data_IF_891287333937
#
_entry.id   IF_891287333937
#
_cell.length_a   1.000
_cell.length_b   1.000
_cell.length_c   1.000
_cell.angle_alpha   90.00
_cell.angle_beta   90.00
_cell.angle_gamma   90.00
#
_symmetry.space_group_name_H-M   'P 1'
#
loop_
_entity.id
_entity.type
_entity.pdbx_description
1 polymer ?
#
# COMPACT_ATOMS: atom_id res chain seq x y z
N UNK A 1 13.87 -34.72 -2.24
CA UNK A 1 12.52 -34.08 -2.99
C UNK A 1 11.29 -34.59 -2.69
N UNK A 2 10.73 -35.85 -3.01
CA UNK A 2 10.00 -36.59 -2.78
C UNK A 2 9.16 -36.32 -1.85
N UNK A 3 9.43 -35.97 -0.78
CA UNK A 3 9.11 -35.46 1.02
C UNK A 3 8.64 -34.39 0.69
N UNK A 4 9.11 -33.13 -0.12
CA UNK A 4 8.43 -31.59 -0.10
C UNK A 4 7.07 -31.71 -1.12
N UNK A 5 7.18 -32.77 -1.95
CA UNK A 5 5.71 -32.85 -2.84
C UNK A 5 4.68 -33.71 -2.50
N UNK A 6 4.78 -34.67 -1.49
CA UNK A 6 4.09 -35.76 -0.76
C UNK A 6 3.38 -34.28 0.56
N UNK A 7 3.71 -33.16 0.66
CA UNK A 7 3.15 -32.38 1.90
C UNK A 7 2.51 -31.66 1.55
N UNK A 8 2.19 -31.44 0.20
CA UNK A 8 1.69 -30.70 -0.03
C UNK A 8 0.67 -31.36 -0.76
N UNK A 9 0.12 -32.43 -1.19
CA UNK A 9 -1.08 -33.36 -1.54
C UNK A 9 -2.54 -33.07 -0.86
N UNK A 10 -3.10 -32.36 -2.06
CA UNK A 10 -4.74 -32.33 -1.51
C UNK A 10 -5.09 -33.65 -1.08
N UNK A 11 -5.22 -33.46 -0.09
CA UNK A 11 -6.11 -34.47 0.45
C UNK A 11 -7.17 -34.60 0.32
N UNK A 12 -7.34 -34.58 -1.08
CA UNK A 12 -9.34 -34.77 -1.65
C UNK A 12 -9.71 -36.07 -0.80
N UNK A 13 -10.42 -36.30 0.36
CA UNK A 13 -11.12 -36.72 0.63
C UNK A 13 -11.43 -36.30 2.00
N UNK A 14 -12.83 -35.66 1.67
CA UNK A 14 -13.93 -35.51 3.02
C UNK A 14 -14.76 -36.72 2.16
N UNK A 15 -14.83 -37.89 3.08
CA UNK A 15 -15.82 -38.77 2.53
C UNK A 15 -17.39 -38.19 2.58
N UNK A 16 -18.14 -38.50 1.83
CA UNK A 16 -19.39 -37.72 1.43
C UNK A 16 -20.42 -38.24 2.60
N UNK A 17 -20.62 -36.97 3.86
CA UNK A 17 -20.57 -37.70 4.94
C UNK A 17 -22.73 -37.25 5.32
N UNK A 18 -23.26 -38.25 5.04
CA UNK A 18 -24.68 -37.83 4.93
C UNK A 18 -24.96 -37.18 6.30
N UNK A 19 -25.99 -36.39 5.77
CA UNK A 19 -26.75 -35.30 6.50
C UNK A 19 -26.36 -34.82 7.95
N UNK A 20 -26.88 -33.60 8.21
CA UNK A 20 -27.18 -32.71 9.55
C UNK A 20 -26.51 -32.50 10.70
N UNK A 21 -24.89 -32.63 10.69
CA UNK A 21 -24.10 -32.22 11.33
C UNK A 21 -23.51 -30.58 11.27
N UNK A 22 -23.59 -30.00 11.67
CA UNK A 22 -22.89 -28.39 11.58
C UNK A 22 -21.52 -28.76 11.53
N UNK A 23 -20.85 -28.55 10.77
CA UNK A 23 -19.41 -28.90 10.09
C UNK A 23 -18.95 -27.85 11.26
N UNK A 24 -18.18 -28.45 12.09
CA UNK A 24 -17.20 -27.54 13.30
C UNK A 24 -16.12 -26.72 12.40
N UNK A 25 -16.70 -25.68 11.86
CA UNK A 25 -15.56 -24.74 11.56
C UNK A 25 -14.16 -24.43 12.32
N UNK A 26 -14.15 -25.46 13.04
CA UNK A 26 -12.28 -25.67 13.09
C UNK A 26 -11.72 -25.99 12.32
N UNK A 27 -11.65 -24.84 11.37
CA UNK A 27 -9.93 -24.63 10.66
C UNK A 27 -8.95 -25.33 10.99
N UNK A 28 -8.97 -26.63 10.09
CA UNK A 28 -7.55 -27.62 10.84
C UNK A 28 -6.65 -26.75 10.70
N UNK A 29 -5.75 -26.49 11.83
CA UNK A 29 -4.30 -25.98 12.09
C UNK A 29 -3.29 -26.69 10.80
N UNK A 30 -2.47 -26.20 10.26
CA UNK A 30 -1.98 -27.08 9.02
C UNK A 30 -0.80 -27.68 9.87
N UNK A 31 -0.64 -28.91 9.03
CA UNK A 31 -0.11 -30.03 9.72
C UNK A 31 1.52 -29.88 10.24
N UNK A 32 2.22 -30.36 10.97
CA UNK A 32 4.03 -30.05 11.07
C UNK A 32 4.87 -29.93 10.09
N UNK A 33 4.03 -31.02 9.31
CA UNK A 33 4.94 -31.24 7.77
C UNK A 33 4.69 -29.99 6.87
N UNK A 34 3.20 -29.40 6.61
CA UNK A 34 3.19 -28.40 5.90
C UNK A 34 4.04 -27.22 5.98
N UNK A 35 4.26 -27.20 7.71
CA UNK A 35 5.33 -26.17 8.61
C UNK A 35 6.60 -25.97 8.16
N UNK A 36 7.17 -27.79 8.29
CA UNK A 36 8.76 -27.63 7.56
C UNK A 36 8.89 -27.93 6.71
N UNK A 37 7.82 -28.06 5.57
CA UNK A 37 8.20 -28.19 4.06
C UNK A 37 8.22 -26.26 3.95
N UNK A 38 7.45 -25.55 3.75
CA UNK A 38 7.58 -24.22 3.68
C UNK A 38 8.80 -23.80 4.57
N UNK A 39 9.08 -23.96 5.63
CA UNK A 39 10.76 -23.56 6.25
C UNK A 39 11.67 -23.61 5.32
N UNK A 40 11.60 -25.20 4.67
CA UNK A 40 12.53 -25.99 3.85
C UNK A 40 12.36 -24.62 2.62
N UNK A 41 11.45 -24.23 2.17
CA UNK A 41 11.18 -23.18 0.64
C UNK A 41 11.46 -22.24 1.06
N UNK A 42 11.36 -21.69 2.21
CA UNK A 42 12.33 -20.57 1.86
C UNK A 42 13.47 -20.38 2.51
N UNK A 43 14.46 -21.14 2.20
CA UNK A 43 15.93 -21.97 2.90
C UNK A 43 16.35 -21.89 1.49
N UNK A 44 15.78 -22.59 0.52
CA UNK A 44 16.18 -22.33 -0.86
C UNK A 44 16.67 -21.62 -1.59
N UNK A 45 17.55 -21.43 -1.94
CA UNK A 45 18.07 -19.95 -3.32
C UNK A 45 16.75 -19.56 -4.40
N UNK A 46 16.95 -18.68 -4.44
CA UNK A 46 15.54 -17.85 -5.75
C UNK A 46 15.45 -19.04 -7.00
N UNK A 47 16.49 -19.11 -6.98
CA UNK A 47 16.34 -20.06 -8.68
C UNK A 47 16.09 -21.72 -8.21
N UNK A 48 16.73 -22.17 -6.94
CA UNK A 48 16.28 -23.42 -6.65
C UNK A 48 14.85 -23.32 -6.11
N UNK A 49 14.07 -22.37 -5.80
CA UNK A 49 12.62 -21.99 -5.10
C UNK A 49 12.17 -22.08 -6.59
N UNK A 50 12.48 -21.48 -7.46
CA UNK A 50 11.42 -21.58 -9.13
C UNK A 50 11.56 -22.94 -9.33
N UNK A 51 12.48 -23.42 -9.56
CA UNK A 51 12.63 -24.55 -10.06
C UNK A 51 11.21 -25.48 -9.51
N UNK A 52 11.66 -25.42 -8.04
CA UNK A 52 10.79 -26.84 -7.46
C UNK A 52 9.09 -25.96 -7.68
N UNK A 53 9.36 -24.68 -7.48
CA UNK A 53 7.60 -24.51 -7.44
C UNK A 53 7.06 -24.76 -9.00
N UNK A 54 7.96 -25.01 -9.99
CA UNK A 54 7.81 -25.55 -11.32
C UNK A 54 7.02 -26.52 -11.41
N UNK A 55 7.51 -27.42 -10.65
CA UNK A 55 7.95 -29.22 -10.26
C UNK A 55 6.48 -29.28 -9.69
N UNK A 56 5.89 -28.28 -8.84
CA UNK A 56 4.78 -28.00 -8.24
C UNK A 56 3.45 -27.83 -9.12
N UNK A 57 2.16 -29.25 -9.06
CA UNK A 57 0.93 -29.12 -10.11
C UNK A 57 0.47 -27.86 -9.53
N UNK A 58 -0.60 -27.78 -11.00
CA UNK A 58 -1.76 -26.29 -10.19
C UNK A 58 -2.14 -26.58 -8.71
N UNK A 59 -3.04 -27.60 -8.62
CA UNK A 59 -3.41 -27.63 -7.03
C UNK A 59 -2.68 -27.61 -6.07
N UNK A 60 -1.57 -28.00 -5.95
CA UNK A 60 -0.22 -27.95 -4.98
C UNK A 60 0.02 -26.31 -4.98
N UNK A 61 0.26 -25.79 -5.89
CA UNK A 61 1.06 -24.23 -5.94
C UNK A 61 -0.71 -23.50 -5.46
N UNK A 62 -1.43 -23.80 -5.47
CA UNK A 62 -2.78 -23.27 -4.97
C UNK A 62 -2.82 -23.49 -3.48
N UNK A 63 -2.54 -24.68 -3.23
CA UNK A 63 -2.52 -24.95 -1.77
C UNK A 63 -1.60 -24.57 -0.65
N UNK A 64 -0.82 -24.61 -1.38
CA UNK A 64 0.92 -23.46 -1.11
C UNK A 64 0.69 -22.43 -1.20
N UNK A 65 -0.36 -21.38 -2.06
CA UNK A 65 -0.52 -20.31 -1.42
C UNK A 65 -1.60 -19.41 -0.67
N UNK A 66 -3.08 -20.54 -0.57
CA UNK A 66 -3.69 -20.38 0.54
C UNK A 66 -3.37 -20.54 1.86
N UNK A 67 -2.17 -21.45 1.70
CA UNK A 67 -1.49 -21.16 3.31
C UNK A 67 -0.85 -19.95 3.15
N UNK A 68 -0.28 -19.87 2.82
CA UNK A 68 1.15 -18.74 2.92
C UNK A 68 0.07 -17.57 3.24
N UNK A 69 -0.86 -17.42 2.63
CA UNK A 69 -2.20 -16.30 3.24
C UNK A 69 -2.54 -16.52 4.10
N UNK A 70 -3.16 -17.77 4.48
CA UNK A 70 -3.54 -17.68 6.52
C UNK A 70 -2.32 -17.58 7.37
N UNK A 71 -1.17 -17.85 7.36
CA UNK A 71 -0.32 -17.75 8.20
C UNK A 71 0.01 -16.11 8.37
N UNK A 72 -0.02 -15.45 7.40
CA UNK A 72 -0.30 -13.92 7.31
C UNK A 72 -1.08 -12.93 8.04
N UNK A 73 -1.94 -13.66 7.58
CA UNK A 73 -3.30 -13.51 8.80
C UNK A 73 -2.89 -13.75 10.47
N UNK A 74 -2.98 -15.26 10.53
CA UNK A 74 -2.47 -15.41 11.58
C UNK A 74 -1.28 -14.40 12.32
N UNK A 75 -0.37 -14.42 11.75
CA UNK A 75 0.68 -13.58 12.52
C UNK A 75 0.09 -11.88 13.04
N UNK A 76 -0.69 -11.46 12.12
CA UNK A 76 -1.18 -10.52 11.78
C UNK A 76 -2.64 -10.54 12.96
N UNK A 77 -3.07 -10.92 13.66
CA UNK A 77 -3.70 -11.46 14.68
C UNK A 77 -3.00 -11.69 16.12
N UNK A 78 -1.88 -12.19 15.94
CA UNK A 78 -0.81 -12.16 17.18
C UNK A 78 -0.33 -11.10 17.76
N UNK A 79 0.36 -10.14 16.60
CA UNK A 79 0.80 -9.01 16.85
C UNK A 79 -0.37 -7.91 17.03
N UNK A 80 -1.97 -8.17 16.79
CA UNK A 80 -3.10 -7.51 17.69
C UNK A 80 -3.15 -7.91 18.89
N UNK A 81 -3.26 -9.59 19.33
CA UNK A 81 -3.82 -10.03 20.80
C UNK A 81 -2.31 -9.93 21.45
N UNK A 82 -1.39 -9.56 21.22
CA UNK A 82 0.10 -9.25 21.98
C UNK A 82 -0.32 -7.93 22.41
N UNK A 83 -0.93 -6.50 21.65
CA UNK A 83 -0.57 -5.60 21.62
C UNK A 83 -1.78 -5.38 22.88
N UNK A 84 -3.05 -5.79 22.51
CA UNK A 84 -4.22 -6.12 23.49
C UNK A 84 -3.98 -6.33 25.02
N UNK A 85 -2.61 -7.63 25.15
CA UNK A 85 -2.32 -8.06 26.42
C UNK A 85 -1.50 -7.50 27.57
N UNK A 86 -0.76 -6.41 26.78
CA UNK A 86 0.18 -5.45 27.34
C UNK A 86 -0.31 -4.56 28.17
N UNK A 87 -1.63 -4.08 27.53
CA UNK A 87 -2.38 -3.55 28.35
C UNK A 87 -3.05 -3.77 29.86
N UNK A 88 -1.96 -3.83 31.04
CA UNK A 88 -2.95 -4.64 31.97
C UNK A 88 -3.44 -2.96 32.88
N UNK A 89 -5.14 -2.80 33.21
CA UNK A 89 -5.64 -2.13 33.90
C UNK A 89 -5.89 -0.42 34.07
N UNK A 90 -6.89 -0.02 33.98
CA UNK A 90 -7.40 1.08 33.91
C UNK A 90 -8.49 1.90 33.07
N UNK A 91 -9.61 1.93 33.58
CA UNK A 91 -10.21 2.65 32.51
C UNK A 91 -10.11 4.32 32.15
N UNK A 92 -9.34 4.06 31.27
CA UNK A 92 -9.22 5.76 30.15
C UNK A 92 -9.72 6.07 29.28
N UNK A 93 -10.61 7.18 29.46
CA UNK A 93 -11.17 7.78 27.70
C UNK A 93 -10.25 7.71 26.70
N UNK A 94 -10.12 7.79 25.59
CA UNK A 94 -9.37 7.88 24.63
C UNK A 94 -8.52 9.17 24.68
N UNK A 95 -7.35 8.95 25.60
CA UNK A 95 -6.28 9.43 25.65
C UNK A 95 -5.13 9.35 23.73
N UNK A 96 -5.50 10.56 23.03
CA UNK A 96 -4.72 10.57 22.01
C UNK A 96 -2.98 10.63 22.19
N UNK A 97 -2.76 9.51 22.11
CA UNK A 97 -1.46 8.88 22.57
C UNK A 97 -0.50 9.15 21.21
N UNK A 98 0.31 10.02 21.24
CA UNK A 98 1.02 10.76 20.14
C UNK A 98 2.33 9.49 20.00
N UNK A 99 2.60 9.63 18.56
CA UNK A 99 4.03 8.76 18.63
C UNK A 99 3.73 7.65 17.94
N UNK A 100 2.85 7.20 17.69
CA UNK A 100 2.72 5.89 17.02
C UNK A 100 2.63 5.86 15.33
N UNK A 101 3.25 6.90 14.85
CA UNK A 101 3.36 6.87 13.24
C UNK A 101 2.13 6.99 12.57
N UNK A 102 1.39 7.79 13.17
CA UNK A 102 -0.44 7.72 12.91
C UNK A 102 -0.73 7.30 11.14
N UNK A 103 -1.52 6.52 11.19
CA UNK A 103 -1.50 6.31 9.81
C UNK A 103 -2.46 6.98 8.85
N UNK A 104 -2.20 8.23 8.48
CA UNK A 104 -2.42 9.30 8.02
C UNK A 104 -3.35 8.91 6.52
N UNK A 105 -4.42 9.04 7.51
CA UNK A 105 -5.46 9.60 6.72
C UNK A 105 -6.91 8.68 7.35
N UNK A 106 -7.61 8.26 8.13
CA UNK A 106 -8.80 7.66 8.56
C UNK A 106 -9.02 8.86 9.52
N UNK A 107 -10.30 9.07 9.71
CA UNK A 107 -10.68 10.54 10.84
C UNK A 107 -10.69 12.05 10.98
N UNK A 108 -10.50 12.21 11.61
CA UNK A 108 -10.39 13.92 11.94
C UNK A 108 -8.90 13.96 12.08
N UNK A 109 -8.57 14.94 11.17
CA UNK A 109 -7.22 15.46 11.18
C UNK A 109 -7.07 16.82 11.97
N UNK A 110 -6.25 17.11 12.57
CA UNK A 110 -6.11 18.38 13.28
C UNK A 110 -4.41 19.00 12.74
N UNK A 111 -4.97 20.21 12.29
CA UNK A 111 -3.70 21.05 11.72
C UNK A 111 -3.51 22.27 12.34
N UNK A 112 -2.49 22.87 12.98
CA UNK A 112 -2.62 24.19 13.07
C UNK A 112 -1.52 25.16 12.14
N UNK A 113 -2.53 26.24 11.49
CA UNK A 113 -2.11 26.73 10.27
C UNK A 113 -2.44 28.24 11.12
N UNK A 114 -0.83 29.25 10.63
CA UNK A 114 -1.25 30.56 11.19
C UNK A 114 -2.07 30.92 12.61
N UNK A 115 -1.66 30.14 13.49
CA UNK A 115 -2.01 29.98 14.89
C UNK A 115 -3.48 29.72 15.10
N UNK A 116 -3.72 29.21 13.89
CA UNK A 116 -5.40 28.94 13.92
C UNK A 116 -5.49 27.01 14.09
N UNK A 117 -5.87 26.81 14.82
CA UNK A 117 -6.17 25.62 14.70
C UNK A 117 -7.46 24.73 13.94
N UNK A 118 -7.04 23.98 12.47
CA UNK A 118 -8.25 23.26 11.57
C UNK A 118 -8.25 21.95 11.49
N UNK A 119 -9.46 21.55 11.17
CA UNK A 119 -10.08 20.09 11.05
C UNK A 119 -10.54 19.90 9.34
N UNK A 120 -9.61 18.62 9.00
CA UNK A 120 -10.92 17.86 8.14
C UNK A 120 -10.87 16.32 8.46
N UNK A 121 -11.94 16.31 7.72
CA UNK A 121 -12.29 14.57 7.92
C UNK A 121 -11.57 14.12 6.95
N UNK A 122 -11.33 12.91 6.84
CA UNK A 122 -11.39 12.02 5.77
C UNK A 122 -11.10 10.48 6.08
N UNK A 123 -11.53 9.80 5.03
CA UNK A 123 -11.70 8.75 4.53
C UNK A 123 -11.28 7.21 3.49
N UNK A 124 -10.53 6.11 3.63
CA UNK A 124 -10.56 5.18 2.30
C UNK A 124 -11.16 4.64 2.02
N UNK A 125 -11.67 4.46 0.63
CA UNK A 125 -12.45 3.72 -0.32
C UNK A 125 -11.64 3.08 -1.10
N UNK A 126 -10.94 1.91 -0.67
CA UNK A 126 -10.39 1.25 -2.07
C UNK A 126 -9.09 1.75 -1.86
N UNK A 127 -8.98 2.08 -3.85
CA UNK A 127 -7.93 3.03 -4.26
C UNK A 127 -8.05 4.76 -3.93
N UNK A 128 -9.49 4.83 -3.46
CA UNK A 128 -9.80 6.41 -3.36
C UNK A 128 -9.40 7.03 -1.85
N UNK A 129 -8.84 8.49 -2.01
CA UNK A 129 -8.79 8.48 -0.31
C UNK A 129 -9.64 10.21 -0.46
N UNK A 130 -10.73 9.71 0.41
CA UNK A 130 -11.93 11.71 0.43
C UNK A 130 -11.67 11.86 1.25
N UNK A 131 -11.56 13.17 1.21
CA UNK A 131 -11.56 13.69 2.38
C UNK A 131 -12.34 15.59 2.29
N UNK A 132 -12.38 16.16 3.39
CA UNK A 132 -13.28 17.39 3.45
C UNK A 132 -12.23 18.53 2.94
N UNK A 133 -12.52 19.87 2.85
CA UNK A 133 -12.10 20.85 3.26
C UNK A 133 -11.78 20.78 4.21
N UNK A 134 -10.37 21.79 5.03
CA UNK A 134 -10.11 22.39 6.32
C UNK A 134 -11.00 23.34 6.67
N UNK A 135 -11.93 22.81 8.14
CA UNK A 135 -12.89 24.52 8.65
C UNK A 135 -11.91 24.02 10.17
N UNK A 136 -12.64 24.93 10.88
CA UNK A 136 -11.81 25.48 11.78
C UNK A 136 -12.54 25.24 13.01
N UNK A 137 -13.99 24.98 12.60
CA UNK A 137 -15.23 24.06 13.21
C UNK A 137 -15.04 22.12 13.51
N UNK A 138 -14.40 22.02 14.89
CA UNK A 138 -14.66 20.64 14.46
C UNK A 138 -16.17 19.48 14.62
N UNK A 139 -17.11 20.63 15.02
CA UNK A 139 -18.31 19.50 14.98
C UNK A 139 -18.92 19.35 13.64
N UNK A 140 -18.41 20.52 12.32
CA UNK A 140 -18.32 20.47 11.08
C UNK A 140 -17.76 19.40 10.31
N UNK A 141 -16.45 19.03 11.43
CA UNK A 141 -15.32 18.24 10.59
C UNK A 141 -16.06 16.56 11.13
N UNK A 142 -16.61 17.00 12.01
CA UNK A 142 -17.75 15.30 12.94
C UNK A 142 -18.56 14.91 12.20
N UNK A 143 -19.73 15.84 11.79
CA UNK A 143 -20.70 15.51 10.65
C UNK A 143 -20.21 15.14 9.67
N UNK A 144 -18.97 16.09 8.61
CA UNK A 144 -18.51 15.65 7.67
C UNK A 144 -17.95 14.18 7.85
N UNK A 145 -17.16 13.30 8.57
CA UNK A 145 -16.54 12.48 8.91
C UNK A 145 -17.82 11.35 8.49
N UNK A 146 -18.87 11.67 9.67
CA UNK A 146 -20.08 10.71 9.95
C UNK A 146 -20.79 10.49 8.29
N UNK A 147 -21.01 11.46 6.65
CA UNK A 147 -21.32 11.77 6.13
C UNK A 147 -20.48 10.87 4.62
N UNK A 148 -19.07 10.79 5.27
CA UNK A 148 -17.83 10.07 4.60
C UNK A 148 -18.12 8.58 5.18
N UNK A 149 -18.45 8.31 6.54
CA UNK A 149 -18.56 6.84 6.61
C UNK A 149 -20.01 6.08 5.92
N UNK A 150 -21.22 7.29 5.34
CA UNK A 150 -22.02 6.62 5.00
C UNK A 150 -21.64 6.37 3.54
N UNK A 151 -21.17 7.07 3.04
CA UNK A 151 -20.39 6.73 1.15
C UNK A 151 -19.65 5.62 1.46
N UNK A 152 -18.76 5.55 2.35
CA UNK A 152 -18.01 4.33 2.92
C UNK A 152 -19.09 3.01 3.06
N UNK A 153 -19.89 2.71 3.66
CA UNK A 153 -20.93 1.52 3.24
C UNK A 153 -21.64 1.65 2.45
N UNK A 154 -21.97 2.39 1.86
CA UNK A 154 -22.67 2.30 0.51
C UNK A 154 -21.83 1.32 -0.35
N UNK A 155 -20.69 2.27 -0.92
CA UNK A 155 -19.87 1.28 -1.50
C UNK A 155 -18.91 0.28 -1.09
N UNK A 156 -19.16 -0.37 -0.11
CA UNK A 156 -18.53 -1.33 0.66
C UNK A 156 -19.51 -2.50 0.23
N UNK A 157 -21.05 -2.10 0.30
CA UNK A 157 -22.88 -3.06 0.54
C UNK A 157 -22.41 -3.36 -1.30
N UNK A 158 -22.50 -2.27 -2.05
CA UNK A 158 -22.32 -2.95 -3.45
C UNK A 158 -21.21 -3.58 -4.18
N UNK A 159 -20.11 -3.34 -3.58
CA UNK A 159 -18.86 -4.38 -3.66
C UNK A 159 -18.71 -5.88 -3.04
N UNK A 160 -19.71 -5.85 -2.28
CA UNK A 160 -19.83 -7.09 -1.46
C UNK A 160 -21.29 -7.97 -2.19
N UNK A 161 -21.84 -7.58 -3.23
CA UNK A 161 -22.96 -8.69 -4.31
C UNK A 161 -22.12 -8.90 -5.46
N UNK A 162 -22.34 -10.60 -5.33
CA UNK A 162 -21.62 -11.59 -5.56
C UNK A 162 -21.86 -11.61 -7.14
N UNK A 163 -22.97 -11.04 -7.76
CA UNK A 163 -23.46 -11.10 -9.17
C UNK A 163 -22.67 -9.97 -10.02
N UNK A 164 -22.01 -9.21 -9.47
CA UNK A 164 -21.44 -8.35 -10.69
C UNK A 164 -19.65 -9.10 -10.79
N UNK A 165 -19.87 -10.30 -11.34
CA UNK A 165 -18.68 -10.54 -11.82
C UNK A 165 -18.07 -9.97 -13.50
N UNK A 166 -18.52 -9.18 -13.80
CA UNK A 166 -18.57 -7.94 -15.19
C UNK A 166 -16.70 -9.03 -15.56
N UNK A 167 -16.77 -9.47 -16.69
CA UNK A 167 -15.55 -9.73 -17.03
C UNK A 167 -14.30 -8.37 -17.39
N UNK A 168 -15.61 -7.42 -18.06
CA UNK A 168 -14.58 -5.79 -17.85
C UNK A 168 -13.94 -5.58 -16.87
N UNK A 169 -14.06 -6.02 -15.73
CA UNK A 169 -13.28 -6.24 -14.37
C UNK A 169 -13.86 -5.20 -13.19
N UNK A 170 -13.48 -5.43 -12.04
CA UNK A 170 -13.89 -4.97 -11.04
C UNK A 170 -13.58 -3.25 -10.76
N UNK A 171 -13.39 -2.70 -11.65
CA UNK A 171 -12.75 -1.30 -11.33
C UNK A 171 -14.70 -0.57 -11.57
N UNK A 172 -15.34 -0.98 -12.98
CA UNK A 172 -16.88 -0.47 -13.41
C UNK A 172 -17.75 -0.31 -12.34
N UNK A 173 -17.72 -1.20 -11.90
CA UNK A 173 -18.49 -1.40 -10.31
C UNK A 173 -18.26 -0.89 -8.94
N UNK A 174 -17.03 -0.12 -8.69
CA UNK A 174 -16.43 0.48 -7.43
C UNK A 174 -16.94 2.10 -8.08
N UNK A 175 -16.49 2.46 -9.21
CA UNK A 175 -16.77 3.50 -10.13
C UNK A 175 -18.31 4.01 -9.92
N UNK A 176 -19.09 3.33 -10.21
CA UNK A 176 -20.72 3.37 -10.08
C UNK A 176 -20.74 3.22 -8.64
N UNK A 177 -20.77 2.43 -8.37
CA UNK A 177 -21.04 2.42 -6.41
C UNK A 177 -20.88 3.67 -6.00
N UNK A 178 -19.47 4.61 -6.38
CA UNK A 178 -18.95 5.42 -5.89
C UNK A 178 -19.30 6.87 -6.37
N UNK A 179 -19.84 6.85 -7.74
CA UNK A 179 -20.64 7.74 -8.46
C UNK A 179 -21.81 7.53 -7.66
N UNK A 180 -23.13 7.28 -7.50
CA UNK A 180 -23.64 6.71 -6.44
C UNK A 180 -23.94 7.18 -5.20
N UNK A 181 -23.04 7.03 -4.50
CA UNK A 181 -22.33 7.47 -3.31
C UNK A 181 -22.31 8.65 -2.89
N UNK A 182 -21.85 9.76 -4.00
CA UNK A 182 -21.44 10.86 -3.88
C UNK A 182 -23.10 11.60 -4.66
N UNK A 183 -23.66 11.16 -5.09
CA UNK A 183 -24.62 11.60 -5.16
C UNK A 183 -25.95 11.97 -4.22
N UNK A 184 -25.89 10.71 -3.13
CA UNK A 184 -26.61 10.99 -2.26
C UNK A 184 -25.81 11.87 -0.84
N UNK A 185 -24.76 11.61 -1.11
CA UNK A 185 -24.01 12.33 0.38
C UNK A 185 -22.81 12.92 0.16
N UNK A 186 -22.73 13.04 -0.91
CA UNK A 186 -21.46 14.25 -1.34
C UNK A 186 -21.97 15.93 -1.36
N UNK A 187 -21.02 16.68 -1.15
CA UNK A 187 -20.91 18.10 -1.36
C UNK A 187 -20.33 18.69 -2.01
N UNK A 188 -20.09 20.03 -1.66
CA UNK A 188 -19.35 20.87 -3.31
C UNK A 188 -17.65 20.83 -2.69
N UNK A 189 -17.66 20.86 -1.32
CA UNK A 189 -16.14 21.25 -0.59
C UNK A 189 -15.73 19.62 -0.09
N UNK A 190 -16.15 18.10 -1.28
CA UNK A 190 -15.42 17.07 -0.87
C UNK A 190 -14.90 16.83 -2.32
N UNK A 191 -13.31 16.22 -1.81
CA UNK A 191 -12.03 16.15 -2.82
C UNK A 191 -11.76 14.67 -2.29
N UNK A 192 -10.85 14.25 -3.44
CA UNK A 192 -10.88 12.47 -3.23
C UNK A 192 -9.38 12.97 -4.12
N UNK A 193 -8.21 11.97 -3.94
CA UNK A 193 -7.29 11.32 -4.97
C UNK A 193 -7.20 9.64 -4.90
N UNK A 194 -6.34 9.81 -6.02
CA UNK A 194 -5.80 7.99 -6.11
C UNK A 194 -5.38 7.83 -5.65
N UNK A 195 -4.84 6.49 -5.05
CA UNK A 195 -3.90 5.66 -4.69
C UNK A 195 -3.13 4.45 -5.37
N UNK A 196 -2.31 4.24 -5.85
CA UNK A 196 -1.91 3.08 -6.90
C UNK A 196 -1.04 2.48 -5.69
N UNK A 197 -0.71 1.33 -5.50
CA UNK A 197 0.07 0.38 -4.67
C UNK A 197 1.33 0.42 -4.99
N UNK A 198 2.36 1.02 -5.65
CA UNK A 198 3.93 1.24 -5.97
C UNK A 198 4.74 1.17 -5.26
N UNK A 199 4.61 0.61 -3.68
CA UNK A 199 5.26 -0.30 -3.07
C UNK A 199 6.36 -1.19 -3.49
N UNK A 200 6.54 -1.59 -4.00
CA UNK A 200 7.51 -2.42 -5.14
C UNK A 200 8.70 -1.84 -5.57
N UNK A 201 8.12 -0.71 -6.36
CA UNK A 201 8.84 0.33 -7.25
C UNK A 201 9.79 1.39 -6.69
N UNK A 202 8.56 2.05 -5.63
CA UNK A 202 9.29 3.38 -4.78
C UNK A 202 9.01 3.27 -3.32
N UNK A 203 8.67 1.88 -2.81
CA UNK A 203 8.86 1.73 -1.26
C UNK A 203 7.54 2.33 -0.74
N UNK A 204 6.56 3.30 -1.72
CA UNK A 204 4.79 3.66 -1.18
C UNK A 204 4.27 3.48 -2.21
N UNK A 205 3.17 3.71 -1.51
CA UNK A 205 2.32 3.94 -3.16
C UNK A 205 2.05 5.58 -3.28
N UNK A 206 1.66 5.48 -4.73
CA UNK A 206 1.48 6.81 -5.39
C UNK A 206 0.51 7.23 -5.08
N UNK A 207 0.23 8.34 -5.00
CA UNK A 207 -0.81 9.73 -4.56
C UNK A 207 -1.40 10.68 -5.55
N UNK A 208 -2.21 10.81 -6.54
CA UNK A 208 -2.48 11.53 -7.20
C UNK A 208 -2.60 12.87 -6.43
N UNK A 209 -2.55 13.92 -7.24
CA UNK A 209 -3.27 15.23 -6.95
C UNK A 209 -4.28 15.00 -6.55
N UNK A 210 -5.71 15.98 -5.55
CA UNK A 210 -6.84 15.70 -5.37
C UNK A 210 -7.47 16.54 -6.22
N UNK A 211 -8.88 15.75 -6.50
CA UNK A 211 -9.93 16.10 -7.64
C UNK A 211 -11.19 16.35 -6.88
N UNK A 212 -11.57 17.39 -7.34
CA UNK A 212 -13.18 17.40 -6.97
C UNK A 212 -14.21 16.80 -6.65
N UNK A 213 -15.45 16.11 -6.26
CA UNK A 213 -16.18 15.37 -6.52
C UNK A 213 -17.28 15.65 -7.62
N UNK A 214 -17.31 17.27 -7.91
CA UNK A 214 -18.25 17.95 -8.81
C UNK A 214 -18.09 18.68 -9.81
N UNK A 215 -18.83 18.67 -10.41
CA UNK A 215 -18.01 18.90 -12.27
C UNK A 215 -16.88 18.04 -12.68
N UNK A 216 -16.38 18.41 -13.61
CA UNK A 216 -15.24 18.27 -14.23
C UNK A 216 -14.36 17.24 -13.66
N UNK A 217 -14.15 17.75 -12.13
CA UNK A 217 -12.85 17.01 -11.15
C UNK A 217 -13.01 15.63 -10.99
N UNK A 218 -15.21 15.72 -10.61
CA UNK A 218 -15.20 13.97 -10.68
C UNK A 218 -14.51 13.18 -11.92
N UNK A 219 -14.99 13.08 -13.08
CA UNK A 219 -14.11 12.89 -14.52
C UNK A 219 -13.19 12.64 -14.78
N UNK A 220 -12.20 13.89 -14.23
CA UNK A 220 -10.51 13.71 -14.37
C UNK A 220 -9.92 12.80 -13.04
N UNK A 221 -10.74 12.71 -11.96
CA UNK A 221 -10.12 12.45 -10.75
C UNK A 221 -9.80 10.35 -11.26
N UNK A 222 -11.47 9.91 -12.04
CA UNK A 222 -12.04 8.55 -12.27
C UNK A 222 -11.24 8.42 -13.51
N UNK A 223 -10.96 9.28 -14.41
CA UNK A 223 -9.81 9.34 -15.89
C UNK A 223 -8.65 8.50 -14.83
N UNK A 224 -8.35 9.05 -13.90
CA UNK A 224 -7.01 9.39 -13.60
C UNK A 224 -6.34 8.19 -13.63
N UNK A 225 -7.72 7.09 -12.21
CA UNK A 225 -7.39 6.27 -11.93
C UNK A 225 -7.78 4.78 -12.59
N UNK A 226 -8.62 5.19 -13.84
CA UNK A 226 -8.50 4.23 -14.80
C UNK A 226 -7.06 3.96 -15.75
N UNK A 227 -6.81 4.95 -15.72
CA UNK A 227 -5.32 5.34 -16.35
C UNK A 227 -4.64 4.15 -15.78
N UNK A 228 -4.35 5.07 -14.76
CA UNK A 228 -3.09 4.36 -13.51
C UNK A 228 -2.93 3.23 -13.28
N UNK A 229 -4.42 2.50 -13.27
CA UNK A 229 -4.94 0.84 -13.36
C UNK A 229 -4.69 0.12 -14.28
N UNK A 230 -4.72 0.44 -15.46
CA UNK A 230 -4.02 -0.12 -16.48
C UNK A 230 -3.16 0.07 -16.68
N UNK A 231 -2.16 1.23 -16.52
CA UNK A 231 -0.81 1.35 -16.90
C UNK A 231 -0.08 0.80 -15.04
N UNK A 232 -0.63 0.13 -14.59
CA UNK A 232 -0.51 -0.69 -13.31
C UNK A 232 -0.22 -2.00 -13.76
N UNK A 233 -1.84 -2.45 -14.20
CA UNK A 233 -1.78 -4.05 -14.43
C UNK A 233 -0.79 -4.69 -15.85
N UNK A 234 -0.43 -3.82 -16.30
CA UNK A 234 0.50 -4.50 -17.11
C UNK A 234 1.31 -5.56 -17.12
N UNK A 235 1.80 -5.95 -15.89
CA UNK A 235 2.33 -6.86 -14.90
C UNK A 235 1.21 -7.80 -14.58
N UNK A 236 0.86 -8.77 -15.36
CA UNK A 236 -0.21 -9.91 -15.90
C UNK A 236 -0.88 -10.57 -14.70
N UNK A 237 -0.18 -10.54 -13.33
CA UNK A 237 -0.66 -11.37 -12.02
C UNK A 237 -0.82 -10.08 -11.17
N UNK A 238 -2.25 -10.39 -10.24
CA UNK A 238 -2.44 -10.11 -9.08
C UNK A 238 -1.05 -9.84 -8.47
N UNK A 239 -0.21 -8.93 -8.37
CA UNK A 239 1.31 -9.38 -7.77
C UNK A 239 1.05 -9.37 -6.37
N UNK A 240 0.92 -10.35 -5.52
CA UNK A 240 0.95 -10.49 -4.65
C UNK A 240 2.59 -10.66 -3.79
N UNK A 241 3.06 -9.94 -2.78
CA UNK A 241 4.52 -10.00 -2.34
C UNK A 241 5.29 -11.51 -3.13
N UNK A 242 4.92 -12.32 -3.11
CA UNK A 242 4.94 -13.89 -3.78
C UNK A 242 5.37 -14.18 -4.95
N UNK A 243 3.96 -13.42 -6.28
CA UNK A 243 3.89 -13.96 -7.17
C UNK A 243 4.69 -13.32 -8.03
N UNK A 244 5.53 -12.19 -7.50
CA UNK A 244 6.87 -11.52 -8.05
C UNK A 244 7.80 -12.19 -8.53
N UNK A 245 8.16 -13.30 -7.11
CA UNK A 245 9.56 -13.59 -7.82
C UNK A 245 9.61 -14.06 -8.88
N UNK A 246 8.57 -14.88 -9.80
CA UNK A 246 8.01 -15.76 -11.40
C UNK A 246 8.55 -14.63 -12.02
N UNK A 247 8.36 -12.93 -12.10
CA UNK A 247 8.06 -12.18 -13.22
C UNK A 247 9.50 -11.33 -13.72
N UNK A 248 9.76 -11.32 -15.27
CA UNK A 248 10.81 -10.89 -15.41
C UNK A 248 11.32 -9.86 -14.77
N UNK A 249 12.37 -9.24 -14.16
CA UNK A 249 13.28 -8.05 -13.88
C UNK A 249 12.66 -7.11 -15.05
N UNK A 250 12.84 -7.46 -16.42
CA UNK A 250 13.19 -6.43 -17.52
C UNK A 250 11.40 -5.90 -17.49
N UNK A 251 10.10 -6.96 -17.54
CA UNK A 251 8.76 -6.60 -17.46
C UNK A 251 8.26 -6.08 -16.00
N UNK A 252 9.01 -6.01 -14.99
CA UNK A 252 8.83 -4.97 -13.94
C UNK A 252 9.23 -3.64 -13.70
N UNK A 253 10.18 -3.40 -14.66
CA UNK A 253 10.83 -2.38 -14.78
C UNK A 253 10.11 -1.27 -16.47
N UNK A 254 9.46 -2.51 -17.48
CA UNK A 254 8.96 -1.79 -17.98
C UNK A 254 7.44 -1.28 -17.52
N UNK A 255 7.24 -2.12 -17.04
CA UNK A 255 5.60 -1.79 -16.37
C UNK A 255 5.90 -0.58 -15.11
N UNK A 256 7.42 -0.28 -14.68
CA UNK A 256 7.11 1.06 -13.60
C UNK A 256 6.95 1.75 -14.60
N UNK A 257 8.07 2.00 -15.67
CA UNK A 257 8.16 3.12 -16.44
C UNK A 257 6.67 3.61 -17.35
N UNK A 258 5.83 2.74 -17.52
CA UNK A 258 4.88 2.65 -17.90
C UNK A 258 3.54 3.67 -17.03
N UNK A 259 3.40 3.23 -15.71
CA UNK A 259 3.33 3.59 -14.57
C UNK A 259 3.67 4.84 -13.94
N UNK A 260 4.74 5.10 -14.23
CA UNK A 260 5.85 6.52 -13.92
C UNK A 260 5.70 7.66 -14.85
N UNK A 261 5.20 6.85 -16.03
CA UNK A 261 4.68 8.27 -16.94
C UNK A 261 3.13 8.52 -16.48
N UNK A 262 2.27 8.14 -17.05
CA UNK A 262 0.81 8.00 -16.41
C UNK A 262 0.80 8.62 -15.05
N UNK A 263 1.78 8.82 -14.23
CA UNK A 263 1.52 9.35 -13.17
C UNK A 263 1.89 10.84 -13.05
N UNK A 264 3.15 11.35 -14.13
CA UNK A 264 3.84 12.14 -14.15
C UNK A 264 2.52 13.02 -15.30
N UNK A 265 2.54 12.26 -16.50
CA UNK A 265 1.02 13.07 -16.97
C UNK A 265 -0.21 13.32 -16.28
N UNK A 266 -0.81 13.02 -15.39
CA UNK A 266 -1.78 13.23 -14.68
C UNK A 266 -1.27 14.12 -13.29
N UNK A 267 -0.73 14.30 -13.13
CA UNK A 267 0.18 15.13 -12.13
C UNK A 267 -0.07 16.69 -13.03
N UNK A 268 0.63 16.68 -14.06
CA UNK A 268 0.81 17.60 -14.87
C UNK A 268 -0.62 18.36 -15.49
N UNK A 269 -1.35 17.38 -15.64
CA UNK A 269 -2.32 17.67 -15.91
C UNK A 269 -3.56 18.27 -14.99
N UNK A 270 -3.21 18.34 -13.68
CA UNK A 270 -3.79 18.47 -12.40
C UNK A 270 -3.06 20.03 -12.48
N UNK A 271 -2.17 20.87 -12.77
CA UNK A 271 -1.44 21.55 -12.68
C UNK A 271 -0.18 21.02 -11.61
N UNK A 272 0.46 20.37 -11.59
CA UNK A 272 1.64 20.74 -11.07
C UNK A 272 2.46 20.46 -11.57
N UNK A 273 3.43 21.51 -11.30
CA UNK A 273 4.51 22.00 -12.27
C UNK A 273 5.24 20.61 -12.22
N UNK A 274 5.78 20.27 -14.03
CA UNK A 274 6.92 19.40 -13.75
C UNK A 274 7.81 19.47 -13.73
N UNK A 275 8.80 20.38 -13.20
CA UNK A 275 10.00 19.68 -12.19
C UNK A 275 10.07 19.05 -11.01
N UNK A 276 8.55 19.69 -10.22
CA UNK A 276 8.48 19.37 -9.26
C UNK A 276 8.21 17.69 -9.01
N UNK A 277 7.24 17.42 -9.82
CA UNK A 277 6.81 15.81 -10.30
C UNK A 277 8.08 15.28 -10.33
N UNK A 278 8.64 15.37 -11.49
CA UNK A 278 10.06 14.67 -11.59
C UNK A 278 10.91 14.76 -10.36
N UNK A 279 11.42 15.32 -10.12
CA UNK A 279 12.11 15.56 -8.80
C UNK A 279 11.81 14.63 -7.91
N UNK A 280 10.47 14.92 -7.42
CA UNK A 280 9.84 13.89 -6.59
C UNK A 280 10.05 12.25 -6.77
N UNK A 281 9.45 12.10 -8.13
CA UNK A 281 10.16 10.38 -8.35
C UNK A 281 11.21 10.17 -8.31
N UNK A 282 12.15 11.03 -8.76
CA UNK A 282 13.67 10.59 -8.71
C UNK A 282 14.15 10.41 -7.49
N UNK A 283 13.52 11.27 -6.59
CA UNK A 283 13.54 11.08 -4.58
C UNK A 283 13.23 9.42 -4.43
N UNK A 284 12.05 9.39 -4.74
CA UNK A 284 11.72 8.26 -4.17
C UNK A 284 12.38 6.65 -5.04
N UNK A 285 12.66 7.00 -6.50
CA UNK A 285 13.60 6.06 -6.86
C UNK A 285 14.66 5.90 -5.92
N UNK A 286 15.17 6.94 -5.95
CA UNK A 286 16.49 6.46 -5.52
C UNK A 286 16.66 6.04 -3.96
N UNK A 287 15.51 6.60 -3.56
CA UNK A 287 15.16 5.43 -2.25
C UNK A 287 15.13 3.96 -2.18
N UNK A 288 14.37 3.92 -2.89
CA UNK A 288 14.29 2.19 -3.72
C UNK A 288 16.08 1.92 -3.62
N UNK A 289 16.17 2.44 -4.62
CA UNK A 289 18.27 1.46 -5.17
C UNK A 289 18.66 1.55 -3.82
N UNK A 290 18.69 2.55 -3.38
CA UNK A 290 18.79 2.12 -1.67
C UNK A 290 18.59 1.00 -0.96
N UNK A 291 17.65 1.02 -0.76
CA UNK A 291 16.92 -0.10 0.10
C UNK A 291 17.41 -1.72 -1.24
N UNK A 292 17.55 -1.84 -1.95
CA UNK A 292 18.04 -2.85 -3.06
C UNK A 292 19.29 -2.95 -2.61
N UNK A 293 19.72 -2.10 -2.80
CA UNK A 293 21.68 -2.04 -2.70
C UNK A 293 21.70 -3.13 -0.94
N UNK A 294 21.13 -2.60 -0.67
CA UNK A 294 21.31 -2.90 1.12
C UNK A 294 20.87 -4.13 1.39
N UNK A 295 19.35 -4.72 0.44
CA UNK A 295 18.73 -6.26 0.12
C UNK A 295 20.12 -7.04 -0.16
N UNK A 296 20.41 -6.46 -1.17
CA UNK A 296 21.81 -7.48 -2.12
C UNK A 296 23.10 -7.66 -0.86
N UNK A 297 23.64 -6.52 -0.33
CA UNK A 297 24.37 -6.23 0.17
C UNK A 297 24.47 -7.68 1.78
N UNK A 298 23.17 -7.54 2.42
CA UNK A 298 23.19 -8.34 3.45
C UNK A 298 22.51 -9.87 2.70
N UNK A 299 22.29 -10.12 1.49
CA UNK A 299 22.67 -11.37 0.78
C UNK A 299 24.02 -12.11 0.09
N UNK A 300 24.74 -11.15 0.10
CA UNK A 300 26.09 -11.21 0.03
C UNK A 300 26.85 -11.85 0.95
N UNK A 301 26.34 -11.41 2.59
CA UNK A 301 27.13 -11.29 3.39
C UNK A 301 26.69 -12.74 4.18
N UNK A 302 25.63 -12.76 3.79
CA UNK A 302 24.74 -14.35 4.43
C UNK A 302 25.39 -15.63 2.99
N UNK A 303 25.87 -15.30 1.95
CA UNK A 303 26.45 -16.39 1.50
C UNK A 303 27.99 -15.98 2.18
N UNK A 304 28.45 -15.30 1.72
CA UNK A 304 29.92 -15.01 2.50
C UNK A 304 30.28 -15.69 3.46
N UNK A 305 29.70 -15.29 4.56
CA UNK A 305 29.80 -15.68 6.27
C UNK A 305 29.09 -17.02 6.27
N UNK A 306 29.10 -18.11 5.35
CA UNK A 306 28.56 -19.55 5.15
C UNK A 306 27.91 -19.82 6.31
N UNK A 307 26.47 -18.89 6.75
CA UNK A 307 25.96 -19.26 7.80
C UNK A 307 24.92 -19.53 7.22
N UNK A 308 24.61 -20.39 7.48
CA UNK A 308 23.32 -21.40 7.34
C UNK A 308 22.87 -21.00 8.06
N UNK A 309 22.30 -21.00 8.97
CA UNK A 309 21.61 -21.04 10.40
C UNK A 309 20.97 -19.74 11.05
N UNK A 310 21.22 -18.36 10.46
CA UNK A 310 20.21 -17.58 10.73
C UNK A 310 20.65 -17.11 11.57
N UNK A 311 21.59 -16.59 12.16
CA UNK A 311 21.83 -15.59 13.47
C UNK A 311 23.09 -15.04 12.52
N UNK A 312 22.99 -13.29 12.23
CA UNK A 312 24.12 -12.93 11.67
C UNK A 312 24.74 -12.01 12.92
N UNK A 313 25.75 -12.12 13.51
CA UNK A 313 26.22 -11.73 15.26
C UNK A 313 26.82 -10.42 14.61
N UNK A 314 26.97 -9.63 15.61
CA UNK A 314 27.65 -8.11 15.37
C UNK A 314 28.84 -8.09 15.06
N UNK A 315 29.51 -9.00 15.82
CA UNK A 315 31.23 -9.80 15.43
C UNK A 315 31.54 -9.95 14.30
N UNK A 316 30.49 -10.99 13.23
CA UNK A 316 30.41 -11.66 11.99
C UNK A 316 30.45 -10.84 11.29
N UNK A 317 29.96 -9.14 11.54
CA UNK A 317 29.98 -7.99 10.45
C UNK A 317 31.10 -7.63 10.72
N UNK A 318 31.69 -7.40 12.01
CA UNK A 318 32.89 -6.42 11.88
C UNK A 318 34.18 -6.70 12.01
N UNK A 319 34.15 -8.29 12.17
CA UNK A 319 35.43 -9.46 11.35
C UNK A 319 35.38 -9.82 10.09
N UNK A 320 34.28 -9.71 9.12
CA UNK A 320 34.49 -9.50 7.65
C UNK A 320 34.75 -8.17 6.88
N UNK A 321 35.54 -6.99 7.90
CA UNK A 321 35.64 -5.66 7.66
C UNK A 321 34.33 -4.79 7.36
N UNK A 322 33.36 -5.31 7.85
CA UNK A 322 32.34 -4.54 7.57
C UNK A 322 31.96 -3.15 8.47
N UNK A 323 32.80 -2.22 8.66
CA UNK A 323 32.32 -1.48 9.66
C UNK A 323 30.76 -0.60 9.05
N UNK A 324 30.14 -0.80 9.91
CA UNK A 324 28.58 -0.24 9.87
C UNK A 324 28.99 1.36 9.91
N UNK A 325 29.01 2.04 8.19
CA UNK A 325 28.49 2.83 8.30
C UNK A 325 26.76 3.25 8.60
N UNK A 326 26.56 3.75 9.22
CA UNK A 326 25.30 4.54 9.86
C UNK A 326 24.42 4.74 9.18
N UNK A 327 23.55 3.76 8.99
CA UNK A 327 22.28 3.82 8.26
C UNK A 327 22.13 5.17 8.23
N UNK A 328 21.91 6.14 6.83
CA UNK A 328 21.66 7.55 6.66
C UNK A 328 20.47 7.68 7.20
N UNK A 329 20.06 8.28 8.37
CA UNK A 329 18.67 8.28 9.11
C UNK A 329 17.54 8.93 8.14
N UNK A 330 16.32 9.10 7.98
CA UNK A 330 15.33 9.42 7.29
C UNK A 330 15.55 10.92 7.17
N UNK A 331 16.11 11.77 8.33
CA UNK A 331 16.61 13.14 8.62
C UNK A 331 17.81 13.34 7.37
N UNK A 332 18.64 12.20 7.36
CA UNK A 332 19.82 12.74 6.79
C UNK A 332 19.60 12.66 5.61
N UNK A 333 18.82 11.74 5.02
CA UNK A 333 17.98 12.48 3.37
C UNK A 333 17.60 13.38 3.48
N UNK A 334 17.05 14.16 4.20
CA UNK A 334 15.86 15.38 4.45
C UNK A 334 16.56 16.80 4.28
N UNK A 335 18.09 16.21 3.94
CA UNK A 335 18.79 17.86 3.79
C UNK A 335 18.32 18.14 2.34
N UNK A 336 17.35 19.26 2.72
CA UNK A 336 17.43 20.25 1.39
C UNK A 336 18.75 20.35 0.29
N UNK A 337 19.42 20.42 -0.57
CA UNK A 337 19.91 21.16 -1.34
C UNK A 337 19.31 22.85 -1.02
N UNK A 338 19.56 23.39 -0.44
CA UNK A 338 19.13 24.57 -0.46
C UNK A 338 19.46 25.00 -1.49
N UNK A 339 19.34 25.64 -2.61
CA UNK A 339 19.35 25.93 -3.86
C UNK A 339 18.79 27.36 -2.93
N UNK A 340 19.49 28.05 -2.42
CA UNK A 340 19.39 29.77 -2.36
C UNK A 340 18.94 30.56 -3.44
N UNK A 341 17.44 30.42 -4.01
CA UNK A 341 17.27 31.16 -4.91
C UNK A 341 17.16 32.09 -4.59
N UNK A 342 18.34 33.33 -4.47
CA UNK A 342 17.87 34.56 -4.43
C UNK A 342 16.25 35.05 -4.60
N UNK A 343 15.70 35.86 -3.66
CA UNK A 343 14.51 36.48 -3.79
C UNK A 343 14.62 37.63 -4.81
N UNK A 344 13.80 37.44 -5.85
CA UNK A 344 13.73 38.54 -7.01
C UNK A 344 12.63 39.11 -6.57
N UNK A 345 13.38 40.89 -6.65
CA UNK A 345 12.33 41.90 -5.77
C UNK A 345 11.43 41.85 -7.44
N UNK A 346 10.10 41.75 -6.78
CA UNK A 346 8.86 42.08 -7.68
C UNK A 346 8.56 43.97 -7.41
N UNK A 347 8.92 44.55 -7.70
CA UNK A 347 8.49 45.87 -7.41
C UNK A 347 6.85 45.85 -8.58
N UNK A 348 6.01 46.20 -7.23
CA UNK A 348 4.49 46.13 -8.46
C UNK A 348 4.69 48.09 -8.30
N UNK A 349 5.14 48.27 -9.58
CA UNK A 349 4.64 49.43 -9.88
C UNK A 349 3.49 49.32 -10.34
N UNK A 350 2.75 50.36 -9.76
CA UNK A 350 0.84 50.78 -9.98
C UNK A 350 0.72 51.55 -10.44
N UNK A 351 0.18 51.12 -12.01
CA UNK A 351 -0.28 51.89 -12.90
C UNK A 351 -2.14 52.36 -12.38
N UNK A 352 -2.12 53.64 -12.06
CA UNK A 352 -3.07 54.17 -11.67
C UNK A 352 -3.26 54.40 -12.82
N UNK A 353 -4.54 54.56 -13.75
CA UNK A 353 -5.14 55.56 -14.54
C UNK A 353 -6.17 56.05 -14.05
N UNK A 354 -6.43 57.06 -13.81
CA UNK A 354 -7.45 58.12 -13.70
C UNK A 354 -7.40 59.57 -14.99
N UNK A 355 -8.91 59.73 -15.41
CA UNK A 355 -8.59 60.51 -16.38
C UNK A 355 -9.43 60.18 -17.53
N UNK A 356 -10.54 60.15 -18.15
CA UNK A 356 -11.11 61.55 -18.14
C UNK A 356 -12.84 61.33 -18.36
#
# INVERSE_FOLDING_TARGET
>A
MGSLVKAFEPRLQCPASHEGRKCDRRQRRPSKNQQESFKRLRQLSPAARRTMLNQLTEGQRLALERWMLRQAQLRCKDVKQRKARRSPCGVKMPKSRGGGKDRPGFGIHRQCRAGRVVYRAGVNLGPFRLHTAYDADINKAKSSLEALFCIQQIVRRHLARPESLDPEGPGKELEVAFRSALEQHGGDRLRFSVQIPAKRWVGRALATPSFATSGNGLENGLSAWRRLTVARNVVRRQANRHTILQDDRHEIEAAWQQLRSAYFEICVAAGQRPDLVSAKLMRWEGIRSYEHRFQERRQQVHVKAGLHDGRVTRDALESAGWRTRPVPSKRDILVRPSVVLRPWDWHFKGCGLKGT
#
